data_IF_699946015597
#
_entry.id   IF_699946015597
#
_cell.length_a   1.000
_cell.length_b   1.000
_cell.length_c   1.000
_cell.angle_alpha   90.00
_cell.angle_beta   90.00
_cell.angle_gamma   90.00
#
_symmetry.space_group_name_H-M   'P 1'
#
loop_
_entity.id
_entity.type
_entity.pdbx_description
1 polymer ?
#
# COMPACT_ATOMS: atom_id res chain seq x y z
N UNK A 1 19.52 11.92 1.89
CA UNK A 1 18.75 11.50 3.44
C UNK A 1 17.73 11.06 3.22
N UNK A 2 17.53 9.82 2.85
CA UNK A 2 16.18 8.95 2.70
C UNK A 2 15.09 8.39 3.63
N UNK A 3 15.95 8.65 4.88
CA UNK A 3 14.94 8.92 5.92
C UNK A 3 15.45 9.78 7.13
N UNK A 4 14.31 10.52 7.73
CA UNK A 4 13.92 10.89 8.69
C UNK A 4 14.34 10.28 10.03
N UNK A 5 15.36 10.69 10.80
CA UNK A 5 15.58 9.65 11.94
C UNK A 5 14.26 10.29 13.31
N UNK A 6 14.44 9.26 14.58
CA UNK A 6 13.79 9.88 15.36
C UNK A 6 14.59 10.78 15.74
N UNK A 7 15.92 11.20 16.33
CA UNK A 7 16.49 12.45 16.47
C UNK A 7 15.95 13.71 15.37
N UNK A 8 16.02 13.54 14.33
CA UNK A 8 15.79 14.87 13.59
C UNK A 8 13.79 14.86 13.54
N UNK A 9 12.80 13.95 14.15
CA UNK A 9 11.76 14.30 14.78
C UNK A 9 11.35 14.96 15.73
N UNK A 10 12.55 14.68 16.97
CA UNK A 10 12.62 15.42 18.21
C UNK A 10 12.85 16.81 18.22
N UNK A 11 14.21 17.02 17.10
CA UNK A 11 14.77 18.62 16.89
C UNK A 11 13.81 19.13 15.97
N UNK A 12 12.56 18.66 15.42
CA UNK A 12 11.42 19.71 14.71
C UNK A 12 10.22 19.97 15.56
N UNK A 13 10.20 18.68 16.27
CA UNK A 13 8.98 18.78 17.76
C UNK A 13 9.57 20.00 18.78
N UNK A 14 10.96 20.13 19.05
CA UNK A 14 11.01 21.37 20.12
C UNK A 14 11.30 22.61 19.91
N UNK A 15 11.34 22.87 18.40
CA UNK A 15 11.02 24.22 17.47
C UNK A 15 9.75 24.22 17.01
N UNK A 16 8.55 23.41 17.33
CA UNK A 16 7.30 23.72 16.46
C UNK A 16 6.62 23.84 17.68
N UNK A 17 5.82 25.32 17.05
CA UNK A 17 5.14 26.01 18.36
C UNK A 17 3.52 25.44 18.23
N UNK A 18 2.97 24.84 17.45
CA UNK A 18 1.92 24.34 17.21
C UNK A 18 1.51 23.31 17.84
N UNK A 19 0.68 23.46 19.17
CA UNK A 19 0.72 22.19 19.95
C UNK A 19 0.63 20.81 19.10
N UNK A 20 -0.80 20.85 18.08
CA UNK A 20 -1.09 19.65 17.80
C UNK A 20 0.39 18.62 16.72
N UNK A 21 0.76 19.95 16.10
CA UNK A 21 1.76 19.35 14.97
C UNK A 21 3.38 19.09 16.05
N UNK A 22 3.22 19.40 17.31
CA UNK A 22 4.31 18.91 18.15
C UNK A 22 3.93 17.53 18.32
N UNK A 23 2.20 17.20 18.47
CA UNK A 23 2.72 16.28 19.49
C UNK A 23 2.73 15.26 18.07
N UNK A 24 2.15 15.76 17.15
CA UNK A 24 2.38 14.78 15.89
C UNK A 24 3.81 14.60 15.60
N UNK A 25 4.68 15.45 15.57
CA UNK A 25 6.53 15.49 15.92
C UNK A 25 6.66 13.71 16.36
N UNK A 26 6.56 14.27 18.01
CA UNK A 26 6.83 13.40 19.24
C UNK A 26 6.29 11.79 18.61
N UNK A 27 5.28 12.02 18.26
CA UNK A 27 4.24 10.51 18.20
C UNK A 27 5.65 9.59 16.67
N UNK A 28 5.64 10.33 15.98
CA UNK A 28 6.71 10.19 14.92
C UNK A 28 7.62 9.57 15.45
N UNK A 29 9.13 10.29 16.21
CA UNK A 29 9.87 9.99 17.01
C UNK A 29 10.10 8.71 17.72
N UNK A 30 8.55 8.53 18.98
CA UNK A 30 8.58 7.40 19.51
C UNK A 30 8.30 5.93 18.18
N UNK A 31 7.48 6.20 17.01
CA UNK A 31 7.11 5.54 16.07
C UNK A 31 8.73 4.95 15.73
N UNK A 32 9.59 5.85 14.95
CA UNK A 32 10.80 5.81 14.73
C UNK A 32 11.39 4.76 15.59
N UNK A 33 11.57 5.44 17.02
CA UNK A 33 12.61 3.73 17.54
C UNK A 33 12.05 2.94 17.85
N UNK A 34 10.66 2.35 17.16
CA UNK A 34 10.72 1.14 17.45
C UNK A 34 10.24 0.51 16.42
N UNK A 35 9.32 0.67 15.52
CA UNK A 35 9.36 -0.03 13.99
C UNK A 35 10.90 0.58 12.98
N UNK A 36 10.94 -0.45 12.07
CA UNK A 36 10.33 -1.72 11.80
C UNK A 36 11.21 -2.73 12.75
N UNK A 37 11.68 -2.45 13.77
CA UNK A 37 12.80 -3.37 14.81
C UNK A 37 11.82 -4.21 15.78
N UNK A 38 10.54 -3.34 16.05
CA UNK A 38 9.71 -4.03 17.04
C UNK A 38 8.41 -4.17 16.01
N UNK A 39 7.54 -5.67 16.89
CA UNK A 39 6.29 -5.22 15.90
C UNK A 39 5.51 -3.59 16.29
N UNK A 40 4.51 -3.87 14.72
CA UNK A 40 4.17 -2.37 15.29
C UNK A 40 2.62 -2.53 16.14
N UNK A 41 2.07 -1.44 16.74
CA UNK A 41 0.88 -2.00 17.56
C UNK A 41 -0.06 -1.45 17.26
N UNK A 42 0.14 -0.52 16.41
CA UNK A 42 -1.60 0.47 15.53
C UNK A 42 -1.15 0.56 14.17
N UNK A 43 -1.97 1.19 13.46
CA UNK A 43 -2.30 1.03 12.29
C UNK A 43 -1.48 2.40 11.54
N UNK A 44 -0.75 3.00 12.68
CA UNK A 44 0.09 4.20 12.16
C UNK A 44 1.45 3.97 11.96
N UNK A 45 1.90 2.96 13.26
CA UNK A 45 3.11 2.17 13.37
C UNK A 45 3.14 1.04 11.72
N UNK A 46 2.06 0.07 12.08
CA UNK A 46 2.28 -0.83 10.91
C UNK A 46 2.49 0.30 9.35
N UNK A 47 1.57 1.12 8.61
CA UNK A 47 2.26 1.82 7.64
C UNK A 47 3.51 1.98 7.75
N UNK A 48 3.80 2.89 9.21
CA UNK A 48 5.25 3.36 9.03
C UNK A 48 6.36 2.34 8.73
N UNK A 49 6.06 0.94 9.72
CA UNK A 49 7.02 -0.24 9.59
C UNK A 49 7.08 -0.36 7.86
N UNK A 50 6.20 -0.97 7.55
CA UNK A 50 5.59 -1.39 5.68
C UNK A 50 6.67 -0.17 4.87
N UNK A 51 6.35 0.94 5.06
CA UNK A 51 7.47 1.69 4.57
C UNK A 51 8.68 2.00 4.55
N UNK A 52 9.19 1.86 5.71
CA UNK A 52 10.62 1.76 6.19
C UNK A 52 11.11 0.75 5.07
N UNK A 53 10.19 -0.60 5.63
CA UNK A 53 11.06 -1.81 5.18
C UNK A 53 11.06 -1.90 3.69
N UNK A 54 10.15 -1.30 2.98
CA UNK A 54 10.19 -1.22 1.57
C UNK A 54 11.36 -0.30 1.02
N UNK A 55 11.56 0.83 1.79
CA UNK A 55 12.72 1.93 1.40
C UNK A 55 13.98 0.92 1.56
N UNK A 56 14.14 0.58 2.74
CA UNK A 56 15.32 -0.70 2.64
C UNK A 56 15.44 -1.44 1.76
N UNK A 57 14.25 -2.35 1.14
CA UNK A 57 14.59 -3.12 0.28
C UNK A 57 14.75 -2.68 -1.23
N UNK A 58 14.30 -1.57 -1.42
CA UNK A 58 14.62 -0.40 -2.51
C UNK A 58 15.92 -0.23 -2.61
N UNK A 59 16.61 0.31 -1.43
CA UNK A 59 17.75 0.62 -1.74
C UNK A 59 18.98 -0.70 -1.60
N UNK A 60 18.68 -1.72 -1.21
CA UNK A 60 19.61 -2.71 -1.25
C UNK A 60 19.41 -3.24 -2.51
N UNK A 61 18.38 -3.15 -3.40
CA UNK A 61 18.13 -3.56 -5.01
C UNK A 61 19.06 -2.31 -5.77
N UNK A 62 19.39 -1.00 -5.08
CA UNK A 62 20.08 -0.13 -5.86
C UNK A 62 19.10 0.95 -6.21
N UNK A 63 19.12 1.67 -5.09
CA UNK A 63 17.59 2.77 -5.21
C UNK A 63 18.03 3.47 -6.64
N UNK A 64 16.96 3.72 -7.37
CA UNK A 64 15.47 3.84 -6.44
C UNK A 64 14.86 1.75 -7.26
N UNK A 65 15.91 0.85 -7.51
CA UNK A 65 15.33 -0.58 -7.42
C UNK A 65 14.67 -0.45 -8.31
N UNK A 66 14.12 -1.88 -8.66
CA UNK A 66 13.20 -2.41 -9.20
C UNK A 66 12.08 -2.59 -8.58
N UNK A 67 10.53 -2.28 -9.48
CA UNK A 67 9.51 -2.27 -8.70
C UNK A 67 9.06 -3.18 -7.79
N UNK A 68 8.86 -3.14 -6.30
CA UNK A 68 8.68 -3.65 -5.13
C UNK A 68 7.23 -3.85 -4.98
N UNK A 69 6.57 -4.75 -5.07
CA UNK A 69 4.88 -5.04 -4.59
C UNK A 69 4.76 -5.00 -3.41
N UNK A 70 4.14 -3.99 -3.05
CA UNK A 70 3.59 -4.33 -1.34
C UNK A 70 2.50 -5.51 -1.19
N UNK A 71 2.34 -6.22 -1.77
CA UNK A 71 1.16 -7.39 -2.01
C UNK A 71 -0.15 -7.16 -1.54
N UNK A 72 -0.67 -8.22 -1.30
CA UNK A 72 -1.91 -7.83 -0.36
C UNK A 72 -1.97 -6.60 1.05
N UNK A 73 -2.34 -5.37 0.38
CA UNK A 73 -1.83 -4.98 1.49
C UNK A 73 -3.34 -4.13 2.43
N UNK A 74 -4.27 -4.84 1.83
CA UNK A 74 -5.65 -4.66 2.91
C UNK A 74 -5.97 -6.14 3.96
N UNK A 75 -4.92 -6.88 3.07
CA UNK A 75 -5.03 -7.92 4.60
C UNK A 75 -4.34 -7.88 5.64
N UNK A 76 -2.92 -7.82 5.49
CA UNK A 76 -2.22 -7.53 6.48
C UNK A 76 -2.08 -6.86 7.32
N UNK A 77 -2.53 -5.78 6.76
CA UNK A 77 -3.05 -4.38 7.30
C UNK A 77 -4.39 -4.26 8.24
N UNK A 78 -5.16 -4.93 7.75
CA UNK A 78 -6.97 -5.19 8.05
C UNK A 78 -6.50 -5.45 9.94
N UNK A 79 -6.14 -6.21 10.79
CA UNK A 79 -6.46 -6.19 11.89
C UNK A 79 -5.51 -5.01 12.65
N UNK A 80 -4.22 -4.13 12.41
CA UNK A 80 -4.21 -2.99 12.79
C UNK A 80 -5.01 -2.22 12.54
N UNK A 81 -5.68 -1.96 11.22
CA UNK A 81 -6.86 -1.13 10.57
C UNK A 81 -8.08 -1.13 11.66
N UNK A 82 -9.08 -2.32 12.07
CA UNK A 82 -9.74 -2.89 12.83
C UNK A 82 -9.71 -2.11 14.15
N UNK A 83 -8.38 -2.68 14.63
CA UNK A 83 -8.15 -2.47 15.82
C UNK A 83 -7.88 -1.03 16.29
N UNK A 84 -7.54 -0.49 15.75
CA UNK A 84 -7.21 1.21 16.21
C UNK A 84 -8.60 1.70 15.57
N UNK A 85 -9.45 1.33 14.75
CA UNK A 85 -10.47 2.09 14.57
C UNK A 85 -11.69 1.66 15.87
N UNK A 86 -11.56 0.22 16.48
CA UNK A 86 -11.78 0.09 17.55
C UNK A 86 -11.86 0.73 18.73
N UNK A 87 -10.40 1.26 18.54
CA UNK A 87 -9.69 2.01 19.88
C UNK A 87 -9.89 3.87 19.87
N UNK A 88 -10.85 3.84 18.43
CA UNK A 88 -11.19 5.40 18.25
C UNK A 88 -10.27 6.37 17.30
N UNK A 89 -9.31 5.63 16.36
CA UNK A 89 -9.13 6.19 15.43
C UNK A 89 -9.90 6.51 14.32
N UNK A 90 -10.14 7.85 14.04
CA UNK A 90 -11.21 8.24 12.91
C UNK A 90 -10.86 7.42 11.86
N UNK A 91 -11.88 7.25 10.53
CA UNK A 91 -11.56 6.40 9.35
C UNK A 91 -10.96 7.65 8.86
N UNK A 92 -10.79 9.17 8.20
CA UNK A 92 -10.48 10.41 7.68
C UNK A 92 -9.34 10.41 8.62
N UNK A 93 -8.76 10.00 9.69
CA UNK A 93 -7.23 10.14 9.73
C UNK A 93 -6.36 8.76 9.77
N UNK A 94 -7.83 7.92 9.52
CA UNK A 94 -6.55 6.74 8.76
C UNK A 94 -5.95 6.74 7.49
N UNK A 95 -7.34 7.61 6.64
CA UNK A 95 -7.36 7.87 5.24
C UNK A 95 -5.88 8.62 5.28
N UNK A 96 -5.54 9.54 5.87
CA UNK A 96 -4.68 10.54 6.19
C UNK A 96 -3.27 10.17 5.88
N UNK A 97 -3.47 8.62 6.81
CA UNK A 97 -1.90 7.95 7.18
C UNK A 97 -1.77 7.43 5.86
N UNK A 98 -2.76 6.98 5.08
CA UNK A 98 -2.83 6.15 3.76
C UNK A 98 -1.90 7.12 2.93
N UNK A 99 -2.89 8.40 2.63
CA UNK A 99 -2.47 9.48 1.90
C UNK A 99 -0.41 9.91 1.83
N UNK A 100 -0.31 10.14 3.04
CA UNK A 100 0.66 9.80 3.46
C UNK A 100 1.77 9.09 2.38
N UNK A 101 1.35 7.82 3.36
CA UNK A 101 2.38 6.76 2.40
C UNK A 101 2.55 6.47 0.67
N UNK A 102 1.23 6.98 -0.23
CA UNK A 102 1.08 7.40 -1.45
C UNK A 102 2.04 8.30 -1.98
N UNK A 103 1.89 9.56 -1.11
CA UNK A 103 2.55 10.55 -1.36
C UNK A 103 4.38 10.09 -1.64
N UNK A 104 4.52 9.21 -0.44
CA UNK A 104 5.93 8.71 -0.08
C UNK A 104 6.30 7.91 -1.38
N UNK A 105 5.49 6.78 -2.44
CA UNK A 105 5.67 5.48 -3.26
C UNK A 105 5.67 6.73 -4.45
N UNK A 106 4.87 7.75 -4.42
CA UNK A 106 4.96 8.67 -5.85
C UNK A 106 6.27 9.38 -5.57
N UNK A 107 6.59 10.06 -4.49
CA UNK A 107 8.03 11.05 -4.16
C UNK A 107 9.22 10.21 -4.66
N UNK A 108 9.08 8.96 -4.48
CA UNK A 108 10.12 7.82 -4.84
C UNK A 108 10.58 7.72 -6.22
N UNK A 109 8.97 7.83 -6.64
CA UNK A 109 9.06 7.90 -8.58
C UNK A 109 9.96 8.67 -9.02
N UNK A 110 9.67 10.35 -8.52
CA UNK A 110 9.99 11.12 -9.50
C UNK A 110 11.15 11.37 -9.54
N UNK A 111 12.63 10.86 -8.47
CA UNK A 111 13.62 10.77 -8.67
C UNK A 111 14.54 9.96 -9.54
N UNK A 112 13.29 9.23 -10.42
CA UNK A 112 14.15 7.90 -11.31
C UNK A 112 14.07 8.63 -12.97
N UNK A 113 12.61 9.68 -13.10
CA UNK A 113 12.30 10.39 -14.35
C UNK A 113 13.78 10.93 -14.51
N UNK A 114 14.12 11.67 -13.81
CA UNK A 114 15.14 12.67 -14.00
C UNK A 114 16.46 11.79 -14.14
N UNK A 115 17.18 10.51 -13.63
CA UNK A 115 18.42 9.89 -14.09
C UNK A 115 18.22 8.89 -15.28
N UNK A 116 17.10 8.55 -15.94
CA UNK A 116 16.54 7.88 -17.03
C UNK A 116 16.11 8.62 -18.31
N UNK A 117 16.01 9.21 -18.21
CA UNK A 117 16.06 10.10 -19.90
C UNK A 117 14.88 9.25 -20.55
N UNK A 118 13.79 9.73 -21.22
CA UNK A 118 12.62 9.59 -22.24
C UNK A 118 12.01 8.36 -22.14
N UNK A 119 11.70 8.01 -20.76
CA UNK A 119 10.93 6.66 -20.77
C UNK A 119 9.84 7.61 -20.22
N UNK A 120 8.92 7.56 -21.24
CA UNK A 120 7.56 8.34 -20.63
C UNK A 120 6.69 8.03 -19.60
N UNK A 121 6.51 8.76 -18.51
CA UNK A 121 5.98 9.32 -17.58
C UNK A 121 4.94 7.74 -17.16
N UNK A 122 4.77 7.16 -17.84
CA UNK A 122 3.97 6.14 -17.54
C UNK A 122 4.57 4.78 -17.41
N UNK A 123 5.90 5.06 -17.45
CA UNK A 123 6.61 3.66 -17.02
C UNK A 123 6.73 3.14 -15.68
N UNK A 124 6.42 4.23 -14.30
CA UNK A 124 6.31 3.88 -13.49
C UNK A 124 7.48 2.36 -12.81
N UNK A 125 7.38 2.89 -11.76
CA UNK A 125 8.39 1.48 -10.83
C UNK A 125 7.71 0.25 -11.11
N UNK A 126 6.46 0.33 -11.15
CA UNK A 126 5.63 -0.57 -10.81
C UNK A 126 5.49 -0.97 -9.23
N UNK A 127 5.09 -0.31 -8.62
CA UNK A 127 4.60 -0.82 -7.23
C UNK A 127 3.53 -0.92 -7.09
N UNK A 128 3.31 -2.31 -6.98
CA UNK A 128 2.08 -2.68 -6.90
C UNK A 128 1.32 -2.99 -5.72
N UNK A 129 0.38 -2.80 -5.72
CA UNK A 129 -0.20 -3.17 -4.32
C UNK A 129 -1.68 -3.89 -4.75
N UNK A 130 -2.31 -4.59 -4.00
CA UNK A 130 -3.48 -5.60 -4.38
C UNK A 130 -4.22 -5.73 -2.96
N UNK A 131 -5.54 -5.89 -3.86
CA UNK A 131 -6.51 -5.78 -2.94
C UNK A 131 -7.53 -6.72 -2.98
N UNK A 132 -8.04 -7.02 -2.16
CA UNK A 132 -9.15 -8.00 -2.15
C UNK A 132 -9.15 -9.66 -2.60
N UNK A 133 -9.93 -9.83 -3.84
CA UNK A 133 -10.08 -11.67 -3.66
C UNK A 133 -10.12 -12.46 -3.35
N UNK A 134 -9.97 -13.38 -3.40
CA UNK A 134 -10.24 -14.86 -2.73
C UNK A 134 -9.33 -14.82 -1.01
N UNK A 135 -9.92 -15.43 0.44
CA UNK A 135 -9.00 -15.73 0.94
C UNK A 135 -8.91 -17.36 1.16
N UNK A 136 -8.37 -17.52 2.27
CA UNK A 136 -8.48 -18.92 2.69
C UNK A 136 -9.68 -19.85 2.59
N UNK A 137 -10.26 -20.75 1.41
CA UNK A 137 -11.10 -21.59 1.46
C UNK A 137 -11.62 -20.91 0.23
N UNK A 138 -11.32 -20.24 -0.46
CA UNK A 138 -12.09 -19.65 -1.28
C UNK A 138 -13.36 -18.47 -0.62
N UNK A 139 -13.33 -18.02 0.37
CA UNK A 139 -14.05 -16.82 1.05
C UNK A 139 -13.45 -15.39 0.25
N UNK A 140 -14.21 -14.44 0.24
CA UNK A 140 -14.44 -13.01 -0.13
C UNK A 140 -13.56 -12.62 1.13
N UNK A 141 -12.57 -12.05 0.55
CA UNK A 141 -11.54 -11.50 1.55
C UNK A 141 -12.03 -9.30 1.34
N UNK A 142 -12.50 -9.10 0.76
CA UNK A 142 -13.21 -7.33 0.57
C UNK A 142 -13.58 -7.61 2.09
N UNK A 143 -12.57 -6.25 2.53
CA UNK A 143 -12.50 -5.78 3.72
C UNK A 143 -12.96 -4.42 3.84
N UNK A 144 -13.02 -3.67 4.74
CA UNK A 144 -13.33 -2.01 4.88
C UNK A 144 -11.84 -1.36 4.58
N UNK A 145 -11.19 -1.77 5.10
CA UNK A 145 -9.43 -1.25 4.62
C UNK A 145 -9.46 -1.49 2.88
N UNK A 146 -10.17 -2.10 2.48
CA UNK A 146 -10.51 -2.35 0.84
C UNK A 146 -11.05 -1.49 0.37
N UNK A 147 -11.92 -0.87 0.56
CA UNK A 147 -12.79 0.50 0.58
C UNK A 147 -11.83 1.88 1.11
N UNK A 148 -11.63 2.08 1.82
CA UNK A 148 -10.86 2.91 2.35
C UNK A 148 -9.37 3.28 1.44
N UNK A 149 -8.71 1.83 1.00
CA UNK A 149 -7.80 2.34 0.14
C UNK A 149 -8.17 2.83 -1.71
N UNK A 150 -9.77 2.07 -1.73
CA UNK A 150 -10.55 2.84 -3.26
C UNK A 150 -10.27 4.26 -3.16
N UNK A 151 -11.17 4.33 -1.75
CA UNK A 151 -11.07 6.18 -1.43
C UNK A 151 -10.11 7.10 -1.48
N UNK A 152 -8.81 6.66 -0.56
CA UNK A 152 -8.00 7.29 -1.05
C UNK A 152 -7.01 7.26 -2.46
N UNK A 153 -7.40 6.51 -2.93
CA UNK A 153 -6.98 6.31 -4.52
C UNK A 153 -7.83 7.73 -5.62
N UNK A 154 -9.16 7.61 -5.29
CA UNK A 154 -9.88 8.56 -5.64
C UNK A 154 -9.65 9.95 -5.02
N UNK A 155 -9.56 10.00 -3.82
CA UNK A 155 -9.14 11.69 -3.33
C UNK A 155 -8.00 11.73 -4.34
N UNK A 156 -6.76 11.38 -4.05
CA UNK A 156 -5.66 11.54 -4.89
C UNK A 156 -5.67 11.80 -6.36
N UNK A 157 -6.37 11.00 -6.78
CA UNK A 157 -6.15 11.27 -8.40
C UNK A 157 -6.18 12.03 -9.03
N UNK A 158 -5.34 12.44 -10.38
CA UNK A 158 -4.67 11.66 -10.61
C UNK A 158 -2.99 11.25 -10.29
N UNK A 159 -3.27 10.11 -9.52
CA UNK A 159 -1.66 9.62 -9.23
C UNK A 159 -0.87 8.34 -10.10
N UNK A 160 0.49 8.34 -10.25
CA UNK A 160 0.66 7.41 -10.46
C UNK A 160 1.29 6.30 -10.02
N UNK A 161 1.89 6.23 -8.91
CA UNK A 161 2.51 5.39 -7.27
C UNK A 161 1.55 5.48 -6.51
N UNK A 162 1.70 4.54 -5.36
CA UNK A 162 1.22 3.32 -5.58
C UNK A 162 0.43 2.45 -6.81
N UNK A 163 0.57 1.39 -7.59
CA UNK A 163 -0.42 0.93 -8.63
C UNK A 163 -1.76 0.08 -8.22
N UNK A 164 -2.93 0.37 -8.00
CA UNK A 164 -3.93 -0.69 -7.76
C UNK A 164 -3.90 -1.71 -8.49
N UNK A 165 -3.99 -2.79 -7.85
CA UNK A 165 -4.35 -4.36 -8.77
C UNK A 165 -5.51 -4.93 -7.71
N UNK A 166 -6.76 -4.55 -8.18
CA UNK A 166 -7.95 -5.29 -7.53
C UNK A 166 -8.41 -6.69 -8.11
N UNK A 167 -8.05 -7.70 -6.82
CA UNK A 167 -8.53 -8.92 -7.24
C UNK A 167 -10.17 -9.28 -7.33
N UNK A 168 -10.62 -9.89 -8.40
CA UNK A 168 -12.02 -10.20 -8.37
C UNK A 168 -12.11 -11.67 -8.42
N UNK A 169 -13.48 -12.38 -7.87
CA UNK A 169 -14.30 -13.65 -7.90
C UNK A 169 -15.95 -13.24 -7.80
N UNK A 170 -16.51 -14.59 -8.39
CA UNK A 170 -17.70 -15.13 -8.38
C UNK A 170 -18.58 -14.49 -7.05
N UNK A 171 -17.51 -14.51 -6.18
CA UNK A 171 -18.54 -14.34 -4.43
C UNK A 171 -17.69 -12.90 -4.37
N UNK A 172 -17.33 -11.80 -4.77
CA UNK A 172 -17.30 -10.71 -4.74
C UNK A 172 -18.20 -9.79 -4.95
N UNK A 173 -18.10 -8.94 -3.64
CA UNK A 173 -19.42 -7.97 -3.78
C UNK A 173 -19.67 -6.96 -4.91
N UNK A 174 -21.14 -7.22 -4.98
CA UNK A 174 -21.63 -6.34 -6.53
C UNK A 174 -20.99 -4.69 -5.87
N UNK A 175 -21.15 -4.22 -4.97
CA UNK A 175 -20.67 -3.29 -4.48
C UNK A 175 -19.30 -2.76 -4.85
N UNK A 176 -18.02 -4.01 -4.69
CA UNK A 176 -16.85 -3.86 -5.00
C UNK A 176 -17.00 -3.26 -6.80
N UNK A 177 -17.28 -4.21 -7.33
CA UNK A 177 -17.42 -4.68 -8.45
C UNK A 177 -18.02 -2.77 -9.17
N UNK A 178 -18.98 -2.85 -8.60
CA UNK A 178 -19.84 -0.82 -9.27
C UNK A 178 -18.61 -0.02 -8.49
N UNK A 179 -17.96 0.19 -7.91
CA UNK A 179 -16.81 1.16 -7.09
C UNK A 179 -15.27 1.15 -8.56
N UNK A 180 -15.05 0.09 -8.31
CA UNK A 180 -13.87 -0.46 -9.10
C UNK A 180 -14.27 -0.31 -10.88
N UNK A 181 -15.36 -0.07 -11.52
CA UNK A 181 -15.51 0.12 -12.60
C UNK A 181 -15.87 1.80 -13.12
N UNK A 182 -16.65 2.26 -11.97
CA UNK A 182 -16.96 3.84 -11.61
C UNK A 182 -15.14 4.35 -11.75
N UNK A 183 -14.81 4.01 -10.93
CA UNK A 183 -13.11 4.55 -10.79
C UNK A 183 -11.94 4.11 -12.20
N UNK A 184 -12.82 3.50 -12.88
CA UNK A 184 -11.65 3.06 -14.32
C UNK A 184 -12.60 3.83 -14.72
N UNK A 185 -13.79 4.02 -15.25
CA UNK A 185 -14.20 5.03 -15.76
C UNK A 185 -14.22 6.46 -15.60
N UNK A 186 -13.75 6.81 -14.62
CA UNK A 186 -13.18 8.23 -14.39
C UNK A 186 -11.67 8.54 -14.36
N UNK A 187 -11.02 7.68 -14.23
CA UNK A 187 -9.64 7.26 -13.87
C UNK A 187 -8.87 8.23 -15.14
N UNK A 188 -8.10 9.21 -14.53
CA UNK A 188 -7.72 9.97 -15.50
C UNK A 188 -5.96 9.43 -15.62
N UNK A 189 -5.72 8.29 -15.63
CA UNK A 189 -4.39 7.79 -15.89
C UNK A 189 -3.86 7.32 -15.24
N UNK A 190 -4.44 6.97 -13.94
CA UNK A 190 -3.54 5.71 -13.20
C UNK A 190 -3.77 4.41 -13.22
N UNK A 191 -2.87 3.65 -13.98
CA UNK A 191 -3.13 2.14 -14.71
C UNK A 191 -3.39 1.05 -13.17
N UNK A 192 -4.86 0.86 -13.43
CA UNK A 192 -5.70 0.31 -12.77
C UNK A 192 -5.80 -0.66 -13.22
N UNK A 193 -5.21 -2.25 -12.27
CA UNK A 193 -5.52 -3.51 -12.67
C UNK A 193 -6.42 -4.17 -12.33
N UNK A 194 -6.72 -5.23 -13.05
CA UNK A 194 -7.88 -6.00 -12.59
C UNK A 194 -7.33 -7.57 -12.83
N UNK A 195 -7.58 -8.36 -11.93
CA UNK A 195 -7.20 -9.77 -11.71
C UNK A 195 -8.49 -10.58 -11.36
N UNK A 196 -9.43 -11.61 -12.41
CA UNK A 196 -9.86 -12.41 -11.72
C UNK A 196 -9.12 -13.50 -11.23
N UNK A 197 -9.51 -14.00 -9.99
CA UNK A 197 -8.95 -15.08 -9.05
C UNK A 197 -8.85 -16.46 -10.08
N UNK A 198 -10.36 -17.01 -10.00
CA UNK A 198 -10.07 -18.29 -11.22
C UNK A 198 -8.98 -18.48 -12.89
N UNK A 199 -9.42 -17.32 -13.30
CA UNK A 199 -8.81 -17.43 -14.35
C UNK A 199 -7.09 -17.73 -13.65
N UNK A 200 -6.83 -16.85 -13.29
CA UNK A 200 -5.24 -16.75 -12.38
C UNK A 200 -5.33 -17.91 -12.06
N UNK A 201 -5.72 -18.70 -11.10
CA UNK A 201 -5.63 -19.98 -10.65
C UNK A 201 -5.39 -21.10 -11.61
N UNK A 202 -6.61 -21.03 -12.85
CA UNK A 202 -6.44 -22.15 -13.40
C UNK A 202 -5.05 -21.92 -14.42
N UNK A 203 -4.89 -20.68 -15.12
CA UNK A 203 -3.20 -20.93 -15.26
C UNK A 203 -2.27 -21.03 -14.83
N UNK A 204 -2.44 -20.63 -13.37
CA UNK A 204 -0.98 -21.22 -12.24
C UNK A 204 -1.42 -22.59 -12.14
N UNK A 205 -2.31 -23.24 -11.70
CA UNK A 205 -2.24 -25.05 -11.74
C UNK A 205 -1.90 -25.95 -12.74
N UNK A 206 -2.46 -24.76 -14.39
CA UNK A 206 -2.00 -25.42 -15.30
C UNK A 206 -0.16 -25.57 -15.61
N UNK A 207 0.52 -24.57 -15.16
CA UNK A 207 1.66 -24.36 -15.25
C UNK A 207 2.45 -25.07 -14.25
N UNK A 208 1.48 -25.47 -13.05
CA UNK A 208 2.31 -26.29 -11.79
C UNK A 208 2.20 -27.78 -12.22
N UNK A 209 1.21 -28.11 -13.06
CA UNK A 209 1.28 -29.63 -13.62
C UNK A 209 2.11 -29.65 -14.50
N UNK A 210 2.35 -28.83 -15.34
CA UNK A 210 3.46 -28.94 -16.33
C UNK A 210 4.85 -28.85 -15.94
N UNK A 211 5.03 -27.95 -14.99
CA UNK A 211 6.55 -28.52 -14.19
C UNK A 211 6.52 -29.45 -13.45
N UNK A 212 5.01 -30.48 -12.85
CA UNK A 212 6.00 -31.59 -12.27
C UNK A 212 5.43 -31.10 -10.95
N UNK A 213 4.76 -30.03 -10.48
CA UNK A 213 4.18 -29.39 -9.15
C UNK A 213 3.73 -30.13 -8.64
N UNK A 214 3.47 -30.75 -7.28
CA UNK A 214 2.33 -31.70 -6.98
C UNK A 214 1.62 -30.89 -6.20
N UNK A 215 2.06 -29.43 -5.42
CA UNK A 215 1.20 -28.79 -4.11
C UNK A 215 1.82 -26.88 -4.71
N UNK A 216 0.51 -26.05 -5.03
CA UNK A 216 0.49 -25.23 -4.91
C UNK A 216 0.54 -24.98 -3.60
N UNK A 217 1.28 -23.43 -2.83
CA UNK A 217 0.62 -23.11 -1.72
C UNK A 217 -0.05 -21.96 -2.10
N UNK A 218 -1.62 -21.88 -1.28
CA UNK A 218 -2.35 -20.67 -1.53
C UNK A 218 -1.91 -20.32 -0.71
N UNK A 219 -1.55 -18.92 -0.97
CA UNK A 219 -1.63 -17.62 0.42
C UNK A 219 -2.36 -16.75 -0.12
#
# INVERSE_FOLDING_TARGET
>A
KLAISDVDMEGLAETEQQPLRRAELDRMADMLRRVPWEPPQDFWEAVQSLWLTHMLVMSDENYPGPGVSFGRIDQYLEPFWRTSMEDGMSRDFGKEILKCFFVHANTAYDGMIRTGGNQGITAGYGQLFTLSGMGAGGADATNDLTYAFLEVIDDMSPILEPKPNVRLHRASPDALLDRVVEMISTSQGAPFLLNFDERSMAGMMLQARKAGVKQLIHT
#
